data_IF_656007154730
#
_entry.id   IF_656007154730
#
_cell.length_a   1.000
_cell.length_b   1.000
_cell.length_c   1.000
_cell.angle_alpha   90.00
_cell.angle_beta   90.00
_cell.angle_gamma   90.00
#
_symmetry.space_group_name_H-M   'P 1'
#
loop_
_entity.id
_entity.type
_entity.pdbx_description
1 polymer ?
#
# COMPACT_ATOMS: atom_id res chain seq x y z
N UNK A 1 4.39 8.38 8.11
CA UNK A 1 3.50 7.09 8.58
C UNK A 1 3.83 5.57 7.75
N UNK A 2 3.96 4.46 8.64
CA UNK A 2 4.58 3.36 7.99
C UNK A 2 3.39 2.66 6.99
N UNK A 3 3.53 2.23 5.71
CA UNK A 3 2.13 1.44 5.23
C UNK A 3 3.10 -0.26 4.97
N UNK A 4 2.54 -0.51 6.05
CA UNK A 4 3.16 -2.18 5.83
C UNK A 4 2.33 -2.96 4.59
N UNK A 5 2.62 -3.33 3.95
CA UNK A 5 2.16 -4.27 2.47
C UNK A 5 2.66 -5.55 2.75
N UNK A 6 3.31 -5.83 3.60
CA UNK A 6 3.91 -7.75 3.77
C UNK A 6 4.64 -7.74 4.72
N UNK A 7 4.20 -9.10 5.59
CA UNK A 7 4.87 -9.27 6.80
C UNK A 7 4.93 -11.11 6.25
N UNK A 8 6.43 -11.39 6.67
CA UNK A 8 6.76 -12.59 6.03
C UNK A 8 8.04 -13.49 7.58
N UNK A 9 7.35 -14.35 7.29
CA UNK A 9 8.90 -15.50 8.36
C UNK A 9 10.00 -16.01 7.39
N UNK A 10 11.16 -15.59 7.27
CA UNK A 10 12.29 -16.28 6.02
C UNK A 10 13.42 -15.83 6.51
N UNK A 11 14.39 -16.49 5.48
CA UNK A 11 15.56 -16.39 5.71
C UNK A 11 16.13 -14.98 5.99
N UNK A 12 17.14 -15.20 6.52
CA UNK A 12 18.07 -14.25 6.96
C UNK A 12 18.73 -13.77 5.50
N UNK A 13 19.25 -14.56 5.00
CA UNK A 13 20.19 -14.39 3.94
C UNK A 13 19.28 -14.93 2.78
N UNK A 14 19.11 -14.30 1.89
CA UNK A 14 18.30 -15.03 0.42
C UNK A 14 18.50 -14.65 -0.89
N UNK A 15 18.50 -15.12 -1.50
CA UNK A 15 19.39 -15.75 -3.23
C UNK A 15 19.10 -16.35 -3.55
N UNK A 16 18.82 -16.24 -5.41
CA UNK A 16 18.88 -17.61 -5.98
C UNK A 16 20.25 -18.11 -5.66
N UNK A 17 19.94 -19.32 -5.50
CA UNK A 17 20.85 -20.09 -5.18
C UNK A 17 21.44 -20.29 -3.93
N UNK A 18 21.10 -20.03 -3.26
CA UNK A 18 21.10 -20.64 -1.25
C UNK A 18 20.08 -21.46 -0.77
N UNK A 19 20.78 -22.82 -0.83
CA UNK A 19 20.52 -23.79 -0.11
C UNK A 19 20.48 -23.31 1.63
N UNK A 20 19.03 -23.56 2.15
CA UNK A 20 19.49 -23.34 3.75
C UNK A 20 19.02 -24.61 4.23
N UNK A 21 19.92 -24.95 4.94
CA UNK A 21 19.80 -26.54 6.30
C UNK A 21 18.56 -26.43 6.90
N UNK A 22 17.78 -27.66 6.94
CA UNK A 22 16.50 -27.40 7.43
C UNK A 22 16.19 -26.59 9.02
N UNK A 23 17.40 -27.09 9.96
CA UNK A 23 17.35 -26.25 11.28
C UNK A 23 18.06 -24.84 10.69
N UNK A 24 17.58 -23.97 9.99
CA UNK A 24 18.36 -22.70 9.21
C UNK A 24 17.12 -21.72 10.65
N UNK A 25 17.39 -21.01 11.32
CA UNK A 25 16.63 -20.16 11.75
C UNK A 25 15.91 -18.66 10.90
N UNK A 26 14.35 -19.23 10.78
CA UNK A 26 13.85 -17.63 10.43
C UNK A 26 13.75 -16.81 10.86
N UNK A 27 13.41 -15.87 10.24
CA UNK A 27 13.41 -14.06 11.43
C UNK A 27 12.29 -13.48 10.39
N UNK A 28 11.41 -12.54 11.04
CA UNK A 28 9.90 -12.22 10.80
C UNK A 28 10.65 -10.95 10.13
N UNK A 29 10.16 -10.40 9.09
CA UNK A 29 10.65 -9.39 8.12
C UNK A 29 9.06 -8.67 7.72
N UNK A 30 9.15 -7.24 7.68
CA UNK A 30 8.45 -6.10 7.00
C UNK A 30 8.76 -5.39 5.95
N UNK A 31 7.84 -5.55 5.07
CA UNK A 31 8.16 -4.36 3.86
C UNK A 31 7.33 -4.10 4.20
N UNK A 32 7.38 -2.04 3.78
CA UNK A 32 6.29 -1.13 4.01
C UNK A 32 7.03 0.15 3.00
N UNK A 33 6.55 1.25 2.84
CA UNK A 33 6.43 2.22 2.48
C UNK A 33 6.17 3.20 3.45
N UNK A 34 7.33 4.34 3.70
CA UNK A 34 7.35 5.28 4.26
C UNK A 34 7.28 6.97 3.35
N UNK A 35 6.51 7.51 3.67
CA UNK A 35 6.47 9.03 2.80
C UNK A 35 7.18 9.98 3.67
N UNK A 36 8.08 10.04 2.38
CA UNK A 36 9.74 10.90 2.84
C UNK A 36 9.04 12.58 2.33
N UNK A 37 8.59 13.47 3.66
CA UNK A 37 8.04 14.73 3.44
C UNK A 37 9.28 15.89 2.37
N UNK A 38 10.49 15.52 2.27
CA UNK A 38 11.04 16.27 2.15
C UNK A 38 11.42 16.43 0.21
N UNK A 39 11.52 15.11 -0.01
CA UNK A 39 11.39 14.78 -1.67
C UNK A 39 10.15 14.19 -2.48
N UNK A 40 9.12 14.37 -0.81
CA UNK A 40 7.70 14.02 -1.35
C UNK A 40 7.63 12.79 -2.13
N UNK A 41 8.59 12.09 -1.86
CA UNK A 41 7.98 10.10 -2.53
C UNK A 41 8.21 9.15 -1.20
N UNK A 42 7.32 8.54 -1.74
CA UNK A 42 7.05 7.45 -0.79
C UNK A 42 8.10 5.99 -1.05
N UNK A 43 9.11 6.25 -0.17
CA UNK A 43 10.47 5.26 -0.15
C UNK A 43 10.19 3.73 0.51
N UNK A 44 10.97 2.84 0.11
CA UNK A 44 10.72 1.36 0.49
C UNK A 44 11.67 1.00 1.37
N UNK A 45 11.05 0.30 2.29
CA UNK A 45 11.77 -0.31 3.56
C UNK A 45 11.89 -1.91 3.80
N UNK A 46 12.90 -2.40 4.18
CA UNK A 46 12.69 -3.73 4.91
C UNK A 46 13.65 -4.06 5.75
N UNK A 47 12.68 -4.30 6.87
CA UNK A 47 13.09 -4.29 8.01
C UNK A 47 12.69 -5.78 9.26
N UNK A 48 13.78 -6.24 9.62
CA UNK A 48 13.57 -7.44 10.55
C UNK A 48 13.23 -7.20 11.62
N UNK A 49 12.04 -7.77 12.34
CA UNK A 49 11.47 -7.64 13.52
C UNK A 49 11.16 -8.40 14.78
N UNK A 50 10.94 -8.71 15.94
CA UNK A 50 10.88 -9.96 16.73
C UNK A 50 9.14 -10.00 16.23
N UNK A 51 8.57 -11.37 17.07
CA UNK A 51 7.08 -11.94 16.69
C UNK A 51 6.27 -11.18 16.74
N UNK A 52 6.30 -10.58 18.20
CA UNK A 52 5.02 -9.42 18.80
C UNK A 52 4.41 -8.44 17.74
N UNK A 53 6.05 -7.43 17.07
CA UNK A 53 5.57 -6.29 15.81
C UNK A 53 5.26 -7.45 14.75
N UNK A 54 5.48 -8.20 14.49
CA UNK A 54 5.44 -8.86 13.05
C UNK A 54 3.42 -9.15 13.23
N UNK A 55 3.29 -9.67 14.47
CA UNK A 55 1.56 -9.85 14.53
C UNK A 55 1.04 -8.33 14.60
N UNK A 56 1.48 -7.38 15.37
CA UNK A 56 0.61 -6.38 15.40
C UNK A 56 0.90 -5.67 13.67
N UNK A 57 2.05 -5.85 12.50
CA UNK A 57 1.78 -5.22 11.38
C UNK A 57 1.03 -6.43 10.67
N UNK A 58 0.92 -7.47 11.05
CA UNK A 58 -0.34 -8.37 10.25
C UNK A 58 -1.68 -7.91 10.23
N UNK A 59 -2.19 -7.47 11.61
CA UNK A 59 -3.04 -7.02 11.51
C UNK A 59 -3.59 -5.35 11.03
N UNK A 60 -2.04 -4.50 11.26
CA UNK A 60 -2.06 -3.26 10.12
C UNK A 60 -2.13 -3.09 8.68
N UNK A 61 -1.69 -4.16 7.88
CA UNK A 61 -1.24 -4.51 6.96
C UNK A 61 -2.30 -3.76 6.07
N UNK A 62 -1.75 -3.12 4.75
CA UNK A 62 -2.57 -2.51 3.86
C UNK A 62 -2.18 -3.27 2.16
N UNK A 63 -2.99 -3.13 1.35
CA UNK A 63 -3.05 -3.08 0.08
C UNK A 63 -2.64 -1.76 -1.05
N UNK A 64 -1.35 -2.01 -1.22
CA UNK A 64 -0.88 -1.34 -2.40
C UNK A 64 -2.09 -0.67 -3.75
N UNK A 65 -2.65 -0.16 -4.49
CA UNK A 65 -3.60 -0.35 -5.17
C UNK A 65 -2.78 0.98 -5.56
N UNK A 66 -3.37 1.03 -7.53
CA UNK A 66 -3.65 2.33 -8.36
C UNK A 66 -4.60 2.82 -8.58
N UNK A 67 -5.37 3.62 -8.36
CA UNK A 67 -6.21 4.93 -8.92
C UNK A 67 -6.01 5.69 -9.69
N UNK A 68 -6.54 5.98 -11.09
CA UNK A 68 -6.59 6.67 -11.88
C UNK A 68 -7.56 7.75 -11.22
N UNK A 69 -7.38 9.47 -11.44
CA UNK A 69 -7.92 10.17 -11.31
C UNK A 69 -8.91 10.67 -12.47
N UNK A 70 -10.20 10.44 -13.14
CA UNK A 70 -10.18 11.30 -14.30
C UNK A 70 -10.14 12.61 -14.28
N UNK A 71 -10.21 13.44 -13.39
CA UNK A 71 -10.51 14.84 -13.50
C UNK A 71 -9.07 15.48 -13.36
N UNK A 72 -8.15 15.01 -12.88
CA UNK A 72 -6.54 15.14 -12.85
C UNK A 72 -5.87 14.14 -14.01
N UNK A 73 -6.35 13.27 -14.35
CA UNK A 73 -5.56 12.00 -15.71
C UNK A 73 -4.36 11.95 -15.30
N UNK A 74 -4.66 11.43 -13.44
CA UNK A 74 -3.24 11.11 -13.13
C UNK A 74 -3.31 9.91 -12.30
N UNK A 75 -2.74 8.95 -12.32
CA UNK A 75 -2.60 8.00 -11.56
C UNK A 75 -1.83 7.87 -10.03
N UNK A 76 -2.27 7.43 -9.26
CA UNK A 76 -1.74 7.62 -7.54
C UNK A 76 -1.92 6.15 -6.93
N UNK A 77 -0.84 6.18 -6.22
CA UNK A 77 -0.77 5.13 -5.07
C UNK A 77 -1.47 5.24 -4.04
N UNK A 78 -2.46 4.29 -3.82
CA UNK A 78 -3.31 4.76 -2.49
C UNK A 78 -2.53 3.27 -1.77
N UNK A 79 -2.92 3.15 -0.50
CA UNK A 79 -2.94 2.40 0.54
C UNK A 79 -4.15 1.73 1.21
N UNK A 80 -5.05 1.36 0.98
CA UNK A 80 -6.24 0.86 1.66
C UNK A 80 -5.61 -0.91 2.45
N UNK A 81 -6.64 -0.73 3.35
CA UNK A 81 -7.00 -1.77 4.56
C UNK A 81 -7.43 -3.16 3.38
N UNK A 82 -8.84 -2.87 2.88
CA UNK A 82 -9.21 -4.17 2.08
C UNK A 82 -9.59 -3.56 0.80
N UNK A 83 -9.35 -4.25 -0.31
CA UNK A 83 -10.03 -3.73 -1.78
C UNK A 83 -11.19 -3.78 -1.62
N UNK A 84 -12.15 -3.23 -1.44
CA UNK A 84 -13.65 -3.37 -1.45
C UNK A 84 -14.19 -1.63 -2.33
N UNK A 85 -15.14 -1.93 -2.81
CA UNK A 85 -15.68 -0.55 -3.61
C UNK A 85 -15.84 0.45 -2.63
N UNK A 86 -16.28 0.02 -1.49
CA UNK A 86 -16.57 1.04 -0.67
C UNK A 86 -15.31 2.09 -0.22
N UNK A 87 -14.29 0.95 0.29
CA UNK A 87 -13.24 1.47 0.58
C UNK A 87 -12.24 2.65 -0.73
N UNK A 88 -12.57 2.12 -1.38
CA UNK A 88 -11.69 2.66 -2.70
C UNK A 88 -12.54 3.58 -3.16
N UNK A 89 -13.49 4.11 -3.14
CA UNK A 89 -14.46 5.25 -3.20
C UNK A 89 -14.45 6.08 -2.35
N UNK A 90 -13.87 5.86 -1.08
CA UNK A 90 -14.17 6.47 -0.07
C UNK A 90 -11.90 6.95 0.25
N UNK A 91 -10.85 6.62 -0.54
CA UNK A 91 -10.43 7.40 -1.22
C UNK A 91 -10.24 8.90 -1.41
N UNK A 92 -9.67 9.72 -1.42
CA UNK A 92 -9.36 11.04 -1.44
C UNK A 92 -8.08 11.35 -2.79
N UNK A 93 -8.01 11.93 -3.94
CA UNK A 93 -7.18 12.11 -4.96
C UNK A 93 -6.38 13.21 -4.21
N UNK A 94 -5.08 12.69 -4.27
CA UNK A 94 -4.03 13.52 -3.55
C UNK A 94 -3.77 15.09 -4.67
N UNK A 95 -4.67 15.39 -5.60
CA UNK A 95 -4.30 16.83 -6.38
C UNK A 95 -5.47 17.50 -5.87
N UNK A 96 -6.52 16.81 -6.34
CA UNK A 96 -7.66 17.78 -6.37
C UNK A 96 -8.70 17.58 -5.10
N UNK A 97 -8.20 16.55 -4.08
CA UNK A 97 -8.70 16.45 -3.05
C UNK A 97 -10.25 15.99 -2.96
N UNK A 98 -10.56 15.31 -4.13
CA UNK A 98 -11.96 14.99 -3.79
C UNK A 98 -12.00 13.88 -3.85
N UNK A 99 -12.81 12.80 -3.11
CA UNK A 99 -13.20 11.53 -2.82
C UNK A 99 -13.59 11.10 -4.45
N UNK A 100 -13.16 9.59 -4.79
CA UNK A 100 -13.57 9.29 -5.76
C UNK A 100 -14.75 9.02 -6.16
N UNK A 101 -15.59 8.84 -4.94
CA UNK A 101 -16.60 8.85 -5.44
C UNK A 101 -17.43 10.11 -5.90
N UNK A 102 -17.68 11.15 -5.37
CA UNK A 102 -17.95 12.84 -5.92
C UNK A 102 -17.02 12.63 -7.31
N UNK A 103 -16.01 12.30 -7.80
CA UNK A 103 -15.64 12.62 -9.20
C UNK A 103 -16.66 11.64 -9.91
N UNK A 104 -16.58 10.70 -9.98
CA UNK A 104 -17.66 10.06 -10.51
C UNK A 104 -19.18 10.22 -10.70
N UNK A 105 -19.80 10.73 -9.79
CA UNK A 105 -20.64 11.35 -9.59
C UNK A 105 -20.92 12.58 -10.66
N UNK A 106 -20.19 13.34 -9.98
CA UNK A 106 -19.61 14.38 -11.23
C UNK A 106 -19.70 14.54 -12.40
N UNK A 107 -18.81 13.17 -13.09
CA UNK A 107 -18.91 13.02 -14.40
C UNK A 107 -20.16 12.20 -14.83
N UNK A 108 -20.93 11.33 -14.29
CA UNK A 108 -22.35 10.60 -14.95
C UNK A 108 -22.95 11.86 -15.11
N UNK A 109 -23.30 12.95 -13.81
CA UNK A 109 -24.03 14.53 -14.46
C UNK A 109 -23.69 15.05 -15.64
N UNK A 110 -22.57 14.92 -15.89
CA UNK A 110 -21.92 15.97 -17.16
C UNK A 110 -22.46 15.31 -18.40
N UNK A 111 -22.02 13.95 -18.32
CA UNK A 111 -23.12 13.35 -19.41
C UNK A 111 -23.98 12.84 -20.04
N UNK A 112 -24.69 13.29 -19.11
CA UNK A 112 -26.34 13.25 -18.70
C UNK A 112 -26.86 14.57 -19.59
N UNK A 113 -26.30 15.41 -19.63
CA UNK A 113 -25.96 16.49 -20.27
C UNK A 113 -26.00 16.77 -21.70
N UNK A 114 -25.32 16.13 -22.15
CA UNK A 114 -24.61 16.22 -23.41
C UNK A 114 -25.98 15.11 -24.05
#
# INVERSE_FOLDING_TARGET
MKYVISVSKTYKHRGKDINHRENTKKYWHIFYYEYDEINEVYVTHFDQVNWFTAMYYKLQKVKKIVLHCPQCNMDYWHFIKKRTQKAILNEECPTCFMKYKDILEELEIEDSYI
#
